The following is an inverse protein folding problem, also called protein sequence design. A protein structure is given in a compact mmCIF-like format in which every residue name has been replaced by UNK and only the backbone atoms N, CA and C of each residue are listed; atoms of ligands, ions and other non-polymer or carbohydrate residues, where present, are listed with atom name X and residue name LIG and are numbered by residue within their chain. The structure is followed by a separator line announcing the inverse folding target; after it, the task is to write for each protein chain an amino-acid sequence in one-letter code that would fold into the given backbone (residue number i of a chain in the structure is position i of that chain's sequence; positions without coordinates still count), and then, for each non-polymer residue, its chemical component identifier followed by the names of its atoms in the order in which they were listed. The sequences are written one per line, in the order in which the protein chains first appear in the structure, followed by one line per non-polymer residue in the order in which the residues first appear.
data_IF_613887648030
#
_entry.id   IF_613887648030
#
_cell.length_a   1.000
_cell.length_b   1.000
_cell.length_c   1.000
_cell.angle_alpha   90.00
_cell.angle_beta   90.00
_cell.angle_gamma   90.00
#
_symmetry.space_group_name_H-M   'P 1'
#
loop_
_entity.id
_entity.type
_entity.pdbx_description
1 polymer ?
#
# COMPACT_ATOMS: atom_id res chain seq x y z
N UNK A 1 7.84 13.52 -9.65
CA UNK A 1 7.34 12.78 -8.30
C UNK A 1 6.52 11.66 -8.39
N UNK A 2 5.00 12.40 -8.22
CA UNK A 2 4.18 11.72 -8.21
C UNK A 2 3.88 10.47 -9.46
N UNK A 3 4.33 11.21 -10.46
CA UNK A 3 4.45 10.10 -11.81
C UNK A 3 5.22 9.48 -11.59
N UNK A 4 6.53 9.21 -11.09
CA UNK A 4 7.92 8.31 -10.93
C UNK A 4 7.48 7.40 -9.82
N UNK A 5 6.35 7.81 -9.12
CA UNK A 5 5.85 7.00 -7.68
C UNK A 5 5.29 6.14 -8.52
N UNK A 6 4.18 6.29 -9.16
CA UNK A 6 3.19 5.87 -10.55
C UNK A 6 4.37 4.55 -11.28
N UNK A 7 4.70 4.60 -11.95
CA UNK A 7 5.52 3.81 -12.61
C UNK A 7 6.33 3.14 -11.91
N UNK A 8 6.80 3.37 -11.07
CA UNK A 8 7.74 2.40 -9.64
C UNK A 8 7.12 1.14 -9.34
N UNK A 9 5.59 2.16 -8.53
CA UNK A 9 4.91 1.07 -7.84
C UNK A 9 4.25 -0.03 -9.43
N UNK A 10 4.07 0.61 -10.46
CA UNK A 10 3.88 -0.38 -11.28
C UNK A 10 4.95 -1.32 -11.95
N UNK A 11 5.98 -1.17 -11.94
CA UNK A 11 7.05 -1.82 -11.98
C UNK A 11 7.42 -2.91 -10.98
N UNK A 12 6.29 -2.51 -9.91
CA UNK A 12 6.80 -3.75 -8.66
C UNK A 12 7.78 -3.31 -7.67
N UNK A 13 8.39 -1.98 -7.89
CA UNK A 13 9.74 -1.35 -7.06
C UNK A 13 9.12 -1.10 -5.39
N UNK A 14 9.68 -1.77 -4.83
CA UNK A 14 9.85 -2.12 -3.27
C UNK A 14 9.77 -0.48 -2.86
N UNK A 15 10.91 -0.03 -3.14
CA UNK A 15 11.18 1.57 -2.48
C UNK A 15 10.06 2.55 -2.99
N UNK A 16 9.44 2.14 -4.45
CA UNK A 16 8.99 3.42 -4.88
C UNK A 16 7.05 3.14 -4.28
N UNK A 17 7.09 1.45 -3.57
CA UNK A 17 5.75 1.29 -3.06
C UNK A 17 6.61 1.88 -1.27
N UNK A 18 7.60 2.11 -0.87
CA UNK A 18 7.50 2.61 0.78
C UNK A 18 7.41 3.54 0.60
N UNK A 19 8.04 4.60 -0.19
CA UNK A 19 8.32 5.68 -0.34
C UNK A 19 6.86 6.75 -0.75
N UNK A 20 5.55 6.05 -1.28
CA UNK A 20 4.11 6.34 -1.60
C UNK A 20 3.12 5.97 -0.13
N UNK A 21 3.76 4.76 0.31
CA UNK A 21 3.47 4.74 1.81
C UNK A 21 3.75 5.71 2.51
N UNK A 22 4.93 6.46 2.80
CA UNK A 22 5.43 7.30 3.81
C UNK A 22 4.64 9.11 3.23
N UNK A 23 4.52 8.85 1.81
CA UNK A 23 4.02 10.40 1.76
C UNK A 23 2.56 10.25 1.91
N UNK A 24 1.95 9.61 1.91
CA UNK A 24 0.71 8.86 1.94
C UNK A 24 -0.14 9.22 3.27
N UNK A 25 0.84 8.59 4.30
CA UNK A 25 1.23 8.77 5.84
C UNK A 25 1.03 10.53 5.83
N UNK A 26 2.38 11.13 5.13
CA UNK A 26 2.43 12.30 5.89
C UNK A 26 2.36 13.61 5.22
N UNK A 27 1.85 13.51 4.28
CA UNK A 27 0.85 14.38 2.93
C UNK A 27 -0.30 14.10 2.78
N UNK A 28 -1.67 14.20 3.05
CA UNK A 28 -3.04 14.20 2.53
C UNK A 28 -3.13 14.71 1.25
N UNK A 29 -2.45 15.87 1.00
CA UNK A 29 -3.32 16.33 -0.39
C UNK A 29 -2.71 15.55 -1.23
N UNK A 30 -1.42 15.57 -1.45
CA UNK A 30 -0.31 14.53 -2.59
C UNK A 30 -0.81 13.17 -2.30
N UNK A 31 -1.48 12.25 -0.84
CA UNK A 31 -1.45 11.23 -0.59
C UNK A 31 -2.89 10.88 -1.49
N UNK A 32 -3.63 11.74 -1.52
CA UNK A 32 -5.30 11.60 -1.85
C UNK A 32 -5.23 11.70 -3.77
N UNK A 33 -4.29 12.53 -4.09
CA UNK A 33 -3.78 12.87 -5.86
C UNK A 33 -3.34 11.34 -5.85
N UNK A 34 -2.49 10.72 -5.43
CA UNK A 34 -1.63 9.60 -5.39
C UNK A 34 -2.16 7.96 -5.53
N UNK A 35 -3.70 8.49 -4.34
CA UNK A 35 -4.32 7.06 -4.65
C UNK A 35 -5.22 7.48 -5.59
N UNK A 36 -6.08 8.35 -5.99
CA UNK A 36 -7.05 8.87 -6.79
C UNK A 36 -6.16 8.13 -8.32
N UNK A 37 -5.27 8.34 -8.51
CA UNK A 37 -4.43 8.30 -9.85
C UNK A 37 -4.34 6.73 -9.75
N UNK A 38 -3.85 6.30 -8.62
CA UNK A 38 -3.49 4.34 -8.59
C UNK A 38 -4.86 3.78 -8.43
N UNK A 39 -5.94 4.32 -8.28
CA UNK A 39 -7.47 3.20 -8.28
C UNK A 39 -7.90 2.99 -9.08
N UNK A 40 -7.13 2.88 -10.60
CA UNK A 40 -7.63 2.55 -12.25
C UNK A 40 -7.04 0.97 -12.01
N UNK A 41 -5.81 0.74 -11.30
CA UNK A 41 -5.25 -0.60 -11.35
C UNK A 41 -5.06 -1.12 -10.10
N UNK A 42 -6.32 -1.01 -9.30
CA UNK A 42 -6.56 -1.97 -8.17
C UNK A 42 -7.66 -3.00 -8.54
N UNK A 43 -7.86 -3.42 -7.48
CA UNK A 43 -9.04 -4.61 -7.28
C UNK A 43 -8.80 -6.11 -7.73
N UNK A 44 -7.79 -6.07 -8.43
CA UNK A 44 -7.56 -7.75 -8.65
C UNK A 44 -6.25 -8.50 -7.53
N UNK A 45 -6.44 -8.01 -6.22
CA UNK A 45 -5.85 -8.79 -5.28
C UNK A 45 -7.35 -9.45 -3.68
N UNK A 46 -6.51 -10.34 -3.51
CA UNK A 46 -7.60 -10.56 -2.50
C UNK A 46 -7.31 -9.98 -1.19
N UNK A 47 -8.63 -9.72 -0.42
CA UNK A 47 -8.58 -8.86 1.15
C UNK A 47 -8.94 -9.89 2.32
N UNK A 48 -8.21 -10.16 2.61
CA UNK A 48 -7.82 -11.40 4.00
C UNK A 48 -7.95 -10.47 5.30
N UNK A 49 -8.81 -10.64 5.95
CA UNK A 49 -8.86 -9.29 7.57
C UNK A 49 -8.40 -10.88 8.47
N UNK A 50 -7.10 -10.20 9.13
CA UNK A 50 -6.94 -11.58 10.15
C UNK A 50 -6.95 -11.00 11.51
N UNK A 51 -7.64 -11.87 12.43
CA UNK A 51 -8.06 -10.71 13.74
C UNK A 51 -8.14 -11.48 14.89
N UNK A 52 -7.70 -11.51 16.36
CA UNK A 52 -7.55 -12.31 17.45
C UNK A 52 -7.10 -11.42 18.85
N UNK A 53 -6.97 -12.09 19.72
CA UNK A 53 -6.79 -11.61 21.36
C UNK A 53 -4.89 -11.57 21.23
N UNK A 54 -3.81 -10.82 21.87
CA UNK A 54 -2.94 -11.21 22.17
C UNK A 54 -2.34 -12.61 22.25
N UNK A 55 -1.33 -13.33 21.80
CA UNK A 55 -1.28 -14.98 21.93
C UNK A 55 -1.85 -15.92 20.98
N UNK A 56 -3.25 -15.28 20.11
CA UNK A 56 -4.01 -16.39 19.44
C UNK A 56 -3.01 -16.75 18.11
N UNK A 57 -1.60 -16.80 18.17
CA UNK A 57 -1.10 -17.45 17.12
C UNK A 57 -1.01 -16.82 15.75
N UNK A 58 -1.74 -15.73 15.65
CA UNK A 58 -2.03 -15.23 14.42
C UNK A 58 -0.73 -14.76 13.67
N UNK A 59 0.16 -14.26 14.36
CA UNK A 59 1.62 -14.28 13.44
C UNK A 59 1.92 -15.72 12.78
N UNK A 60 1.70 -16.44 13.66
CA UNK A 60 2.20 -18.03 12.84
C UNK A 60 1.69 -18.76 11.89
N UNK A 61 0.20 -17.76 11.86
CA UNK A 61 -0.51 -18.33 10.63
C UNK A 61 0.15 -17.56 9.51
N UNK A 62 0.38 -16.08 9.86
CA UNK A 62 1.13 -15.12 8.47
C UNK A 62 2.40 -15.40 8.23
N UNK A 63 2.78 -16.30 8.91
CA UNK A 63 4.60 -16.11 8.43
C UNK A 63 5.03 -17.39 7.50
#
# INVERSE_FOLDING_TARGET
VLSELILGIRAQSSLSIAQAISLIESDREKGFQLLADLYEHTGNAYRIGITGPPGAGKSTLTH
#
